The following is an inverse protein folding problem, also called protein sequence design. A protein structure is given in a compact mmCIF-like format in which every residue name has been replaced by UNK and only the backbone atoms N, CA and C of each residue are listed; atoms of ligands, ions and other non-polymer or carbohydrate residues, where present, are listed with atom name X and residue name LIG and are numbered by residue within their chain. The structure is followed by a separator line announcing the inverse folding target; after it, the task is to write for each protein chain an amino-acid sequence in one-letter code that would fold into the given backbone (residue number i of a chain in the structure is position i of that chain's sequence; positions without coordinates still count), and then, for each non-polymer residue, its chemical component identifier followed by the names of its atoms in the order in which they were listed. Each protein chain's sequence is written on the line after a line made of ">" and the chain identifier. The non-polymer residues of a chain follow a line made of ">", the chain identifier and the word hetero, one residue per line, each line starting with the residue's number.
data_IF_497025847539
#
_entry.id   IF_497025847539
#
_cell.length_a   1.000
_cell.length_b   1.000
_cell.length_c   1.000
_cell.angle_alpha   90.00
_cell.angle_beta   90.00
_cell.angle_gamma   90.00
#
_symmetry.space_group_name_H-M   'P 1'
#
loop_
_entity.id
_entity.type
_entity.pdbx_description
1 polymer ?
#
# COMPACT_ATOMS: atom_id res chain seq x y z
N UNK A 1 12.45 4.87 1.44
CA UNK A 1 11.14 4.36 1.42
C UNK A 1 10.20 5.22 2.19
N UNK A 2 10.07 5.16 2.77
CA UNK A 2 8.79 6.16 3.53
C UNK A 2 9.26 7.58 3.42
N UNK A 3 10.05 8.11 3.20
CA UNK A 3 10.31 9.86 2.60
C UNK A 3 9.78 9.32 0.95
N UNK A 4 9.94 8.74 0.59
CA UNK A 4 9.35 8.94 -0.82
C UNK A 4 7.71 8.84 -0.78
N UNK A 5 7.44 7.83 -0.34
CA UNK A 5 5.85 7.37 0.10
C UNK A 5 5.20 8.64 0.79
N UNK A 6 5.47 9.46 1.81
CA UNK A 6 5.44 10.64 2.59
C UNK A 6 5.52 11.52 1.45
N UNK A 7 5.97 12.20 0.40
CA UNK A 7 6.23 13.11 -0.08
C UNK A 7 5.07 13.03 -1.43
N UNK A 8 4.59 11.74 -1.69
CA UNK A 8 3.46 11.43 -2.93
C UNK A 8 2.42 11.53 -1.86
N UNK A 9 1.81 10.81 -0.81
CA UNK A 9 0.78 11.42 0.22
C UNK A 9 0.43 13.22 0.39
N UNK A 10 1.47 13.63 0.51
CA UNK A 10 1.70 15.05 1.16
C UNK A 10 1.32 15.46 -0.65
N UNK A 11 1.46 15.39 -1.73
CA UNK A 11 1.27 15.64 -3.30
C UNK A 11 -0.08 15.86 -3.43
N UNK A 12 -0.97 14.53 -2.97
CA UNK A 12 -2.09 13.88 -2.94
C UNK A 12 -3.42 14.92 -2.00
N UNK A 13 -2.64 14.58 -0.69
CA UNK A 13 -3.13 15.44 -0.16
C UNK A 13 -3.84 17.04 -0.47
N UNK A 14 -2.64 17.74 -0.75
CA UNK A 14 -2.43 18.73 -1.44
C UNK A 14 -3.57 19.23 -2.97
N UNK A 15 -3.43 18.15 -3.28
CA UNK A 15 -3.78 17.96 -4.92
C UNK A 15 -5.63 17.60 -4.93
N UNK A 16 -5.72 16.26 -4.63
CA UNK A 16 -6.61 15.31 -4.55
C UNK A 16 -6.82 14.75 -3.15
N UNK A 17 -7.86 15.10 -2.52
CA UNK A 17 -8.36 14.48 -0.81
C UNK A 17 -8.82 13.37 -1.24
N UNK A 18 -9.62 13.43 -2.27
CA UNK A 18 -10.62 12.46 -2.16
C UNK A 18 -9.83 10.82 -3.38
N UNK A 19 -9.31 11.00 -3.40
CA UNK A 19 -8.11 9.55 -3.72
C UNK A 19 -7.22 8.84 -2.91
N UNK A 20 -6.65 9.82 -1.84
CA UNK A 20 -5.97 9.19 -0.81
C UNK A 20 -6.15 8.04 0.03
N UNK A 21 -7.57 7.78 -0.16
CA UNK A 21 -7.87 6.11 0.33
C UNK A 21 -7.29 4.93 -0.63
N UNK A 22 -7.85 5.41 -1.38
CA UNK A 22 -7.31 4.29 -2.54
C UNK A 22 -5.70 4.26 -3.11
N UNK A 23 -5.02 5.32 -2.70
CA UNK A 23 -3.62 5.84 -2.70
C UNK A 23 -2.90 5.03 -1.58
N UNK A 24 -3.81 4.69 -0.39
CA UNK A 24 -3.56 4.18 0.75
C UNK A 24 -3.77 3.24 0.53
N UNK A 25 -4.66 2.35 -0.10
CA UNK A 25 -4.98 1.33 -0.09
C UNK A 25 -4.07 0.09 -1.53
N UNK A 26 -3.61 0.86 -2.19
CA UNK A 26 -2.73 0.08 -3.91
C UNK A 26 -1.46 0.48 -3.47
N UNK A 27 -1.07 1.43 -2.31
CA UNK A 27 0.74 1.08 -1.42
C UNK A 27 0.82 0.27 -0.67
N UNK A 28 -0.14 -0.53 -0.21
CA UNK A 28 -0.30 -1.69 0.76
C UNK A 28 -0.62 -2.85 0.01
N UNK A 29 -0.66 -2.71 -1.28
CA UNK A 29 -1.12 -4.17 -1.87
C UNK A 29 -2.31 -4.05 -1.73
N UNK A 30 -3.03 -3.78 -1.31
CA UNK A 30 -4.52 -3.89 -1.07
C UNK A 30 -5.60 -3.47 -1.40
N UNK A 31 -6.88 -4.12 -1.27
CA UNK A 31 -8.12 -3.51 -2.65
C UNK A 31 -8.88 -3.24 -1.63
N UNK A 32 -9.55 -3.12 -0.19
CA UNK A 32 -10.35 -3.42 0.39
C UNK A 32 -9.65 -3.46 1.99
N UNK A 33 -10.43 -3.09 3.05
CA UNK A 33 -9.83 -3.47 4.32
C UNK A 33 -10.32 -5.27 4.68
N UNK A 34 -9.60 -5.79 5.47
CA UNK A 34 -9.33 -7.32 5.13
C UNK A 34 -10.36 -8.32 5.83
N UNK A 35 -11.13 -7.18 6.20
CA UNK A 35 -12.70 -7.75 6.80
C UNK A 35 -13.75 -7.85 6.21
N UNK A 36 -13.39 -6.98 4.52
CA UNK A 36 -14.27 -7.00 3.75
C UNK A 36 -14.05 -7.85 2.87
N UNK A 37 -14.42 -9.44 2.48
CA UNK A 37 -13.96 -10.43 1.60
C UNK A 37 -14.08 -10.23 0.77
N UNK A 38 -13.63 -9.24 -0.12
CA UNK A 38 -13.71 -8.25 -1.43
C UNK A 38 -12.49 -8.46 -2.28
N UNK A 39 -12.58 -9.80 -2.50
CA UNK A 39 -11.58 -10.24 -3.64
C UNK A 39 -11.90 -9.87 -4.74
N UNK A 40 -10.20 -9.20 -5.85
CA UNK A 40 -10.49 -8.76 -7.09
C UNK A 40 -11.17 -10.26 -8.39
N UNK A 41 -11.13 -11.15 -7.56
CA UNK A 41 -11.54 -12.72 -8.54
C UNK A 41 -10.52 -12.57 -9.58
N UNK A 42 -9.56 -12.11 -9.63
CA UNK A 42 -8.79 -12.54 -11.43
C UNK A 42 -7.86 -13.50 -10.47
N UNK A 43 -8.07 -14.53 -11.46
CA UNK A 43 -7.23 -15.28 -11.15
C UNK A 43 -5.91 -15.49 -12.30
N UNK A 44 -4.54 -15.70 -11.61
CA UNK A 44 -3.56 -15.68 -12.38
C UNK A 44 -3.89 -16.49 -14.25
N UNK A 45 -4.64 -17.69 -14.53
CA UNK A 45 -4.77 -17.99 -15.87
C UNK A 45 -5.72 -17.36 -16.45
N UNK A 46 -6.85 -16.55 -15.82
CA UNK A 46 -7.80 -15.13 -16.64
C UNK A 46 -6.73 -14.53 -16.65
N UNK A 47 -5.82 -13.61 -16.00
CA UNK A 47 -5.14 -12.67 -16.65
C UNK A 47 -4.08 -13.24 -17.34
N UNK A 48 -3.45 -14.15 -17.68
CA UNK A 48 -2.66 -15.28 -18.63
C UNK A 48 -3.47 -15.12 -20.14
N UNK A 49 -4.58 -15.32 -19.76
CA UNK A 49 -5.75 -15.13 -21.11
C UNK A 49 -5.89 -14.14 -22.15
N UNK A 50 -6.09 -12.55 -20.67
CA UNK A 50 -6.63 -11.23 -21.05
C UNK A 50 -4.96 -11.05 -21.89
N UNK A 51 -3.85 -11.16 -21.70
CA UNK A 51 -2.54 -10.83 -22.25
C UNK A 51 -2.01 -11.47 -23.02
N UNK A 52 -2.41 -12.53 -23.34
CA UNK A 52 -2.59 -13.94 -24.60
C UNK A 52 -3.67 -12.98 -25.74
N UNK A 53 -4.71 -12.71 -25.21
CA UNK A 53 -5.48 -11.60 -26.46
C UNK A 53 -5.20 -10.98 -27.01
N UNK A 54 -4.58 -9.50 -25.85
CA UNK A 54 -4.30 -8.64 -25.97
C UNK A 54 -3.37 -8.47 -27.20
N UNK A 55 -2.11 -8.96 -26.93
CA UNK A 55 -1.11 -9.52 -27.37
C UNK A 55 -0.89 -10.21 -28.46
N UNK A 56 -1.68 -10.82 -28.72
CA UNK A 56 -1.54 -12.29 -29.97
C UNK A 56 -0.31 -12.85 -29.38
N UNK A 57 -0.06 -13.38 -28.50
CA UNK A 57 1.34 -14.05 -27.66
C UNK A 57 0.70 -15.66 -27.72
N UNK A 58 1.45 -16.41 -27.71
CA UNK A 58 1.18 -17.95 -27.54
C UNK A 58 1.27 -17.97 -25.30
N UNK A 59 0.06 -18.55 -24.82
CA UNK A 59 0.26 -18.52 -23.77
C UNK A 59 1.15 -19.24 -22.89
N UNK A 60 1.94 -20.16 -23.45
CA UNK A 60 3.07 -21.25 -23.37
C UNK A 60 4.71 -20.54 -22.76
N UNK A 61 4.51 -19.43 -23.59
CA UNK A 61 5.59 -18.31 -23.80
C UNK A 61 5.30 -17.26 -22.51
N UNK A 62 4.02 -17.27 -22.22
CA UNK A 62 3.89 -16.29 -21.42
C UNK A 62 4.19 -16.94 -19.45
N UNK A 63 3.43 -17.94 -19.46
CA UNK A 63 3.74 -19.08 -18.42
C UNK A 63 5.23 -19.37 -17.69
N UNK A 64 6.24 -19.46 -19.09
CA UNK A 64 7.10 -19.51 -19.11
C UNK A 64 7.58 -18.19 -18.35
N UNK A 65 7.92 -17.37 -18.77
CA UNK A 65 8.35 -15.61 -18.14
C UNK A 65 7.53 -15.52 -17.10
N UNK A 66 6.42 -15.63 -16.53
CA UNK A 66 6.14 -15.67 -14.97
C UNK A 66 6.47 -16.91 -13.93
N UNK A 67 7.09 -17.96 -14.70
CA UNK A 67 7.95 -18.94 -13.79
C UNK A 67 9.55 -18.87 -14.13
N UNK A 68 9.87 -18.36 -14.81
CA UNK A 68 11.59 -17.69 -14.65
C UNK A 68 11.86 -16.39 -14.05
N UNK A 69 10.88 -15.58 -13.73
CA UNK A 69 10.55 -14.46 -13.76
C UNK A 69 10.76 -14.22 -12.32
N UNK A 70 11.56 -13.60 -11.25
CA UNK A 70 12.13 -13.01 -10.39
C UNK A 70 11.40 -11.97 -11.20
N UNK A 71 10.75 -11.00 -10.03
CA UNK A 71 10.22 -9.69 -10.62
C UNK A 71 9.51 -9.43 -12.15
N UNK A 72 8.40 -9.96 -11.87
CA UNK A 72 6.89 -9.13 -12.77
C UNK A 72 7.34 -8.53 -14.20
N UNK A 73 8.58 -8.92 -14.94
CA UNK A 73 8.75 -8.06 -16.39
C UNK A 73 7.83 -8.90 -17.57
N UNK A 74 6.73 -8.61 -17.33
CA UNK A 74 5.82 -9.40 -18.73
C UNK A 74 6.33 -8.20 -19.78
N UNK A 75 7.26 -8.70 -20.46
CA UNK A 75 8.23 -7.80 -21.16
C UNK A 75 7.56 -7.00 -21.83
N UNK A 76 7.56 -5.49 -21.84
CA UNK A 76 7.69 -4.86 -22.99
C UNK A 76 8.38 -4.76 -23.88
N UNK A 77 9.68 -5.61 -23.91
CA UNK A 77 10.33 -6.30 -25.00
C UNK A 77 9.44 -6.41 -26.28
N UNK A 78 8.57 -7.56 -26.26
CA UNK A 78 7.65 -8.47 -27.04
C UNK A 78 6.97 -7.44 -27.88
N UNK A 79 6.56 -5.99 -27.85
CA UNK A 79 6.03 -5.10 -28.48
C UNK A 79 6.93 -4.37 -29.06
N UNK A 80 7.70 -4.79 -30.43
CA UNK A 80 8.62 -4.44 -31.24
C UNK A 80 8.13 -4.13 -32.68
N UNK A 81 7.03 -5.20 -33.20
CA UNK A 81 6.70 -4.91 -34.55
C UNK A 81 5.52 -4.48 -35.19
N UNK A 82 4.92 -4.39 -34.19
CA UNK A 82 3.05 -3.77 -34.51
C UNK A 82 2.65 -2.61 -34.36
N UNK A 83 3.36 -1.95 -33.07
CA UNK A 83 2.61 -0.52 -32.04
C UNK A 83 3.31 0.48 -32.54
N UNK A 84 4.66 -0.09 -33.62
CA UNK A 84 5.47 1.46 -34.02
C UNK A 84 4.31 2.69 -35.07
N UNK A 85 3.12 1.84 -35.40
CA UNK A 85 2.48 3.28 -36.00
C UNK A 85 1.96 4.24 -35.06
N UNK A 86 1.85 4.07 -33.80
CA UNK A 86 1.60 4.65 -33.11
C UNK A 86 1.93 5.91 -31.91
N UNK A 87 3.33 6.16 -32.60
CA UNK A 87 4.29 6.34 -31.20
C UNK A 87 4.01 6.54 -30.09
N UNK A 88 3.22 5.14 -29.40
CA UNK A 88 3.04 5.66 -28.29
C UNK A 88 3.96 4.72 -27.24
N UNK A 89 4.64 5.32 -26.40
CA UNK A 89 5.19 4.62 -25.54
C UNK A 89 4.36 3.97 -24.67
N UNK A 90 3.99 2.99 -24.79
CA UNK A 90 2.95 2.53 -23.38
C UNK A 90 3.73 2.61 -22.23
N UNK A 91 3.21 3.69 -21.22
CA UNK A 91 3.55 3.27 -19.69
C UNK A 91 3.39 2.12 -19.68
N UNK A 92 4.19 1.59 -18.36
CA UNK A 92 4.18 0.22 -18.08
C UNK A 92 3.03 -0.34 -17.64
N UNK A 93 2.62 -1.48 -18.55
CA UNK A 93 1.37 -2.76 -18.78
C UNK A 93 1.95 -3.44 -17.33
N UNK A 94 3.05 -3.20 -17.01
CA UNK A 94 4.05 -4.32 -16.40
C UNK A 94 3.40 -4.04 -14.75
N UNK A 95 3.16 -2.46 -14.32
CA UNK A 95 2.59 -2.33 -13.00
C UNK A 95 0.72 -2.57 -13.09
N UNK A 96 -0.08 -2.55 -14.57
CA UNK A 96 -1.07 -2.43 -14.34
C UNK A 96 -1.19 -4.18 -13.83
N UNK A 97 -0.64 -4.86 -14.61
CA UNK A 97 -0.76 -6.47 -14.82
C UNK A 97 -0.04 -7.24 -13.31
N UNK A 98 0.97 -6.24 -12.70
CA UNK A 98 1.08 -6.58 -11.36
C UNK A 98 0.19 -6.11 -10.63
N UNK A 99 -0.12 -4.87 -10.74
CA UNK A 99 -1.47 -4.67 -9.15
C UNK A 99 -2.69 -5.49 -9.63
N UNK A 100 -3.32 -5.49 -10.91
CA UNK A 100 -3.96 -6.84 -11.17
C UNK A 100 -3.27 -8.31 -10.39
N UNK A 101 -2.53 -8.80 -10.13
CA UNK A 101 -2.09 -9.81 -9.46
C UNK A 101 -1.78 -9.53 -7.71
N UNK A 102 -1.48 -8.27 -7.40
CA UNK A 102 -1.27 -8.27 -6.06
C UNK A 102 0.12 -7.76 -5.61
N UNK A 103 0.91 -8.44 -6.68
CA UNK A 103 2.67 -8.46 -6.69
C UNK A 103 2.96 -7.11 -7.70
N UNK A 104 2.76 -6.21 -6.26
CA UNK A 104 3.78 -5.03 -7.31
C UNK A 104 5.16 -5.20 -6.99
N UNK A 105 5.74 -6.21 -6.52
CA UNK A 105 7.68 -6.33 -6.48
C UNK A 105 7.97 -4.89 -5.56
N UNK A 106 7.45 -4.26 -5.14
CA UNK A 106 7.57 -3.14 -4.36
C UNK A 106 6.84 -4.01 -3.28
N UNK A 107 7.55 -4.59 -2.04
CA UNK A 107 7.49 -5.13 -1.14
C UNK A 107 6.98 -3.99 0.74
N UNK A 108 6.33 -3.17 0.11
CA UNK A 108 5.99 -2.29 1.48
C UNK A 108 5.14 -2.90 2.15
N UNK A 109 5.63 -3.15 3.33
CA UNK A 109 5.11 -3.53 4.55
C UNK A 109 4.36 -2.41 5.23
N UNK A 110 3.40 -2.70 5.49
CA UNK A 110 2.15 -2.27 6.03
C UNK A 110 2.31 -0.88 6.92
N UNK A 111 2.87 -1.75 8.02
CA UNK A 111 4.17 -0.66 8.91
C UNK A 111 5.08 0.70 8.29
N UNK A 112 5.17 0.46 7.20
CA UNK A 112 5.69 1.48 6.10
C UNK A 112 4.48 2.49 5.75
N UNK A 113 3.86 2.26 5.40
CA UNK A 113 2.91 2.94 4.90
C UNK A 113 2.12 3.84 5.60
N UNK A 114 1.73 3.29 6.46
CA UNK A 114 1.06 3.80 8.66
C UNK A 114 2.24 5.22 8.60
N UNK A 115 3.55 4.72 9.27
CA UNK A 115 4.60 5.47 8.89
C UNK A 115 4.42 6.39 8.27
N UNK A 116 4.59 6.59 6.99
CA UNK A 116 4.29 7.52 5.67
C UNK A 116 3.31 8.24 5.71
N UNK A 117 2.02 7.78 6.10
CA UNK A 117 1.12 8.62 6.18
C UNK A 117 0.73 9.35 7.43
N UNK A 118 1.31 9.06 8.93
CA UNK A 118 1.19 9.90 9.77
C UNK A 118 2.29 10.88 9.88
N UNK A 119 3.48 10.72 9.08
CA UNK A 119 4.52 11.91 8.63
C UNK A 119 3.73 13.02 7.62
N UNK A 120 3.53 12.28 6.39
CA UNK A 120 2.79 13.42 5.49
C UNK A 120 1.16 14.31 5.74
N UNK A 121 0.84 13.43 7.28
CA UNK A 121 -0.20 14.32 7.84
C UNK A 121 0.26 15.31 8.83
N UNK A 122 1.11 15.11 10.04
CA UNK A 122 1.65 16.00 10.11
C UNK A 122 2.54 17.33 8.99
N UNK A 123 3.06 16.84 8.18
CA UNK A 123 3.32 17.36 7.44
C UNK A 123 2.39 18.97 6.62
N UNK A 124 0.95 18.45 6.44
CA UNK A 124 0.56 19.38 6.17
C UNK A 124 -0.41 20.33 7.14
N UNK A 125 -0.48 20.17 8.07
CA UNK A 125 -1.17 20.35 9.26
C UNK A 125 0.31 21.42 9.43
N UNK A 126 1.40 21.25 9.78
CA UNK A 126 2.23 21.82 10.85
C UNK A 126 3.50 22.62 9.12
N UNK A 127 3.17 23.72 8.99
CA UNK A 127 4.57 24.37 8.57
C UNK A 127 5.08 25.39 9.42
N UNK A 128 5.97 24.78 10.21
CA UNK A 128 6.87 24.95 11.31
C UNK A 128 8.52 25.23 10.77
N UNK A 129 9.58 25.26 11.57
CA UNK A 129 10.67 25.17 10.79
C UNK A 129 11.00 23.79 11.39
N UNK A 130 12.53 23.44 10.75
CA UNK A 130 12.81 22.15 10.26
C UNK A 130 13.29 21.08 11.65
N UNK A 131 13.79 21.19 12.82
CA UNK A 131 14.49 20.87 13.55
C UNK A 131 13.17 20.00 15.06
N UNK A 132 12.17 21.00 15.27
CA UNK A 132 11.35 20.57 15.94
C UNK A 132 10.01 19.41 15.23
N UNK A 133 10.16 19.50 13.77
CA UNK A 133 9.00 18.29 13.24
C UNK A 133 10.08 16.97 13.34
N UNK A 134 11.37 16.83 13.77
CA UNK A 134 11.57 15.26 14.10
C UNK A 134 11.08 14.33 14.68
N UNK A 135 10.87 15.22 15.76
CA UNK A 135 9.76 14.79 17.20
C UNK A 135 8.63 14.75 16.82
N UNK A 136 7.21 15.71 16.11
CA UNK A 136 6.23 15.55 15.90
C UNK A 136 6.58 14.19 14.62
N UNK A 137 7.11 14.36 13.92
CA UNK A 137 6.91 13.31 12.77
C UNK A 137 6.81 11.40 13.13
N UNK A 138 7.66 11.73 14.37
CA UNK A 138 7.57 10.31 15.12
C UNK A 138 6.18 10.43 16.09
N UNK A 139 6.04 10.67 16.48
CA UNK A 139 4.60 10.92 17.58
C UNK A 139 3.61 10.48 16.33
N UNK A 140 3.65 11.06 15.27
CA UNK A 140 2.20 11.41 14.13
C UNK A 140 1.77 10.00 13.41
N UNK A 141 3.40 9.34 13.78
CA UNK A 141 3.19 7.92 12.96
C UNK A 141 3.15 6.73 13.84
N UNK A 142 3.07 7.31 15.55
CA UNK A 142 2.89 6.22 16.75
C UNK A 142 1.38 6.54 16.95
N UNK A 143 0.74 7.46 16.89
CA UNK A 143 -0.41 8.00 16.86
C UNK A 143 -1.57 7.05 15.80
N UNK A 144 -0.90 6.93 14.33
CA UNK A 144 -1.65 6.14 13.25
C UNK A 144 -1.41 4.96 13.34
N UNK A 145 -0.15 4.60 13.72
CA UNK A 145 -0.23 3.03 14.02
C UNK A 145 -0.91 2.47 14.99
N UNK A 146 -1.40 3.31 16.34
CA UNK A 146 -2.21 3.23 17.45
C UNK A 146 -3.67 2.62 17.11
N UNK A 147 -4.05 3.81 16.37
CA UNK A 147 -5.23 3.70 15.58
C UNK A 147 -5.77 2.80 14.53
N UNK A 148 -4.87 2.40 14.29
CA UNK A 148 -5.10 1.28 13.16
C UNK A 148 -4.99 -0.31 13.58
N UNK A 149 -4.28 -0.26 14.85
CA UNK A 149 -4.09 -1.55 15.59
C UNK A 149 -5.95 -1.21 15.94
N UNK A 150 -5.87 -0.57 16.79
CA UNK A 150 -7.40 0.07 17.20
C UNK A 150 -8.50 -0.47 16.25
N UNK A 151 -8.19 -0.34 14.99
CA UNK A 151 -9.60 0.05 13.93
C UNK A 151 -8.83 0.11 12.59
N UNK A 152 -8.45 -0.94 11.99
CA UNK A 152 -8.00 -1.23 11.12
C UNK A 152 -8.69 -1.21 9.57
N UNK A 153 -9.50 -0.02 9.78
CA UNK A 153 -10.17 1.09 8.38
C UNK A 153 -9.79 1.91 7.69
N UNK A 154 -9.03 1.88 7.14
CA UNK A 154 -8.83 3.12 6.29
C UNK A 154 -9.82 4.26 5.73
N UNK A 155 -11.08 3.58 5.21
CA UNK A 155 -12.18 3.98 4.52
C UNK A 155 -12.83 5.58 5.75
N UNK A 156 -12.45 5.05 7.09
CA UNK A 156 -12.85 6.25 8.21
C UNK A 156 -11.78 6.98 8.50
N UNK A 157 -10.49 6.49 8.47
CA UNK A 157 -9.18 6.87 9.15
C UNK A 157 -8.87 8.14 8.16
N UNK A 158 -9.09 7.70 7.15
CA UNK A 158 -8.40 8.67 6.27
C UNK A 158 -9.24 10.05 5.78
N UNK A 159 -11.03 10.29 6.17
CA UNK A 159 -11.75 11.31 6.44
C UNK A 159 -11.42 11.97 7.54
N UNK A 160 -11.05 10.85 8.72
CA UNK A 160 -11.19 11.42 10.60
C UNK A 160 -10.20 12.22 10.20
N UNK A 161 -8.91 11.89 9.60
CA UNK A 161 -7.63 12.45 9.53
C UNK A 161 -7.44 13.79 8.86
N UNK A 162 -8.06 13.93 7.56
CA UNK A 162 -8.26 15.24 7.00
C UNK A 162 -9.27 16.37 7.79
N UNK A 163 -10.62 15.92 8.50
CA UNK A 163 -11.08 17.02 9.53
C UNK A 163 -10.39 17.22 10.59
N UNK A 164 -9.97 16.14 11.26
CA UNK A 164 -9.85 16.52 12.70
C UNK A 164 -8.39 16.59 12.84
N UNK A 165 -7.29 16.12 11.96
CA UNK A 165 -6.20 15.88 12.11
C UNK A 165 -5.35 15.13 13.10
N UNK A 166 -4.20 14.37 12.91
CA UNK A 166 -3.37 13.48 13.37
C UNK A 166 -3.45 13.59 14.85
N UNK A 167 -3.52 14.26 15.73
CA UNK A 167 -3.73 14.34 17.53
C UNK A 167 -5.14 13.83 17.23
N UNK A 168 -6.08 14.42 16.96
CA UNK A 168 -7.87 14.26 17.24
C UNK A 168 -8.21 12.99 17.02
N UNK A 169 -7.29 12.18 16.33
CA UNK A 169 -7.76 11.13 15.63
C UNK A 169 -7.70 9.54 16.42
N UNK A 170 -7.04 9.42 17.32
CA UNK A 170 -7.64 8.86 18.64
C UNK A 170 -9.15 8.83 19.91
N UNK A 171 -9.90 10.44 19.46
CA UNK A 171 -10.93 10.41 19.59
C UNK A 171 -12.19 10.30 18.93
N UNK A 172 -11.73 10.34 17.61
CA UNK A 172 -12.84 10.26 16.74
C UNK A 172 -12.85 8.58 16.37
N UNK A 173 -11.54 7.70 16.15
CA UNK A 173 -11.31 6.28 15.58
C UNK A 173 -11.11 5.25 17.31
N UNK A 174 -12.32 5.04 17.62
CA UNK A 174 -12.67 4.08 18.49
C UNK A 174 -12.71 3.07 18.48
N UNK A 175 -12.40 2.22 19.14
CA UNK A 175 -12.68 0.48 18.59
C UNK A 175 -14.32 0.52 18.95
N UNK A 176 -14.66 -0.23 17.60
CA UNK A 176 -16.08 -0.67 17.05
C UNK A 176 -16.27 -2.28 17.11
N UNK A 177 -17.37 -2.57 17.95
CA UNK A 177 -17.68 -3.90 18.62
C UNK A 177 -18.31 -4.54 16.35
N UNK A 178 -17.66 -5.05 16.43
CA UNK A 178 -18.10 -5.96 14.90
C UNK A 178 -16.91 -5.36 13.67
N UNK A 179 -15.77 -4.42 13.98
CA UNK A 179 -14.43 -4.56 13.80
C UNK A 179 -13.45 -5.08 14.03
N UNK A 180 -12.78 -6.02 13.43
CA UNK A 180 -11.49 -6.52 13.53
C UNK A 180 -10.40 -5.89 14.33
N UNK A 181 -9.76 -6.10 15.68
CA UNK A 181 -8.88 -5.81 15.61
C UNK A 181 -7.48 -6.73 15.17
N UNK A 182 -6.10 -5.88 15.20
CA UNK A 182 -5.16 -6.85 14.96
C UNK A 182 -4.69 -7.47 16.10
N UNK A 183 -4.57 -8.68 15.90
CA UNK A 183 -4.17 -9.42 16.89
C UNK A 183 -2.84 -9.10 17.48
N UNK A 184 -2.57 -9.06 19.13
CA UNK A 184 -0.81 -9.32 19.70
C UNK A 184 -0.47 -10.82 18.71
N UNK A 185 0.87 -11.15 18.09
CA UNK A 185 1.73 -11.26 17.51
C UNK A 185 2.40 -12.17 18.93
N UNK A 186 2.51 -13.07 19.51
CA UNK A 186 3.80 -13.30 19.92
C UNK A 186 4.92 -13.56 19.40
N UNK A 187 6.01 -12.92 20.28
CA UNK A 187 7.52 -13.13 19.41
C UNK A 187 8.31 -14.56 19.74
N UNK A 188 8.39 -15.34 18.71
CA UNK A 188 8.85 -16.53 19.36
C UNK A 188 9.94 -16.41 20.33
N UNK A 189 10.39 -17.23 21.37
CA UNK A 189 11.26 -17.06 22.34
C UNK A 189 12.14 -18.40 22.00
N UNK A 190 13.41 -18.52 22.44
CA UNK A 190 14.39 -19.64 22.53
C UNK A 190 14.40 -20.01 23.25
N UNK A 191 14.38 -19.41 24.69
CA UNK A 191 14.39 -20.35 25.56
C UNK A 191 13.67 -19.17 26.96
N UNK A 192 13.72 -19.66 28.12
CA UNK A 192 12.69 -19.25 29.62
C UNK A 192 13.86 -18.07 30.20
N UNK A 193 15.37 -18.04 29.92
CA UNK A 193 15.87 -16.76 29.95
C UNK A 193 15.34 -15.76 29.31
N UNK A 194 14.94 -15.80 28.24
CA UNK A 194 14.39 -14.41 27.05
C UNK A 194 13.28 -14.33 27.45
N UNK A 195 12.66 -14.97 28.41
CA UNK A 195 11.02 -15.21 28.59
C UNK A 195 11.29 -13.95 29.94
N UNK A 196 12.34 -14.49 30.72
CA UNK A 196 12.13 -13.52 32.28
C UNK A 196 12.88 -11.99 31.90
N UNK A 197 13.74 -12.13 30.97
CA UNK A 197 14.40 -10.67 30.72
C UNK A 197 13.02 -9.50 30.29
N UNK A 198 11.85 -10.45 29.50
CA UNK A 198 11.11 -9.70 29.26
C UNK A 198 9.54 -9.31 29.55
N UNK A 199 9.23 -10.13 30.75
CA UNK A 199 8.46 -9.87 31.66
C UNK A 199 8.72 -8.68 32.72
#
# INVERSE_FOLDING_TARGET
>A
MSEILCNDFRTVIATTTSYLTVVVYLSSSKISTSFSCVELGICEPSLIKVVAETYRILEKHIKEELKNGEKGSITTTSCSSHLKLFNYKPAPLTYIIRLLMLKLGIDLGEQTVLVALGQAAVYSENRLPSQLRKSSLEQGAEIVKKVYSEFPDFDRIIPALLESGVLKLSESCKFTPGVPIESVLAKPTKGVSEILDKF
#
